data_IF_066616799889
#
_entry.id   IF_066616799889
#
_cell.length_a   1.000
_cell.length_b   1.000
_cell.length_c   1.000
_cell.angle_alpha   90.00
_cell.angle_beta   90.00
_cell.angle_gamma   90.00
#
_symmetry.space_group_name_H-M   'P 1'
#
loop_
_entity.id
_entity.type
_entity.pdbx_description
1 polymer ?
#
# COMPACT_ATOMS: atom_id res chain seq x y z
N UNK A 1 -34.02 20.33 -14.44
CA UNK A 1 -35.06 19.09 -13.38
C UNK A 1 -35.08 19.64 -11.99
N UNK A 2 -36.55 19.83 -11.55
CA UNK A 2 -36.02 20.06 -9.70
C UNK A 2 -36.13 18.97 -9.11
N UNK A 3 -35.58 19.16 -8.00
CA UNK A 3 -35.01 18.14 -6.83
C UNK A 3 -35.99 17.12 -6.82
N UNK A 4 -37.58 17.28 -7.17
CA UNK A 4 -38.58 17.06 -6.61
C UNK A 4 -39.10 15.75 -7.36
N UNK A 5 -37.96 15.29 -8.71
CA UNK A 5 -38.87 14.95 -9.46
C UNK A 5 -37.66 13.37 -9.73
N UNK A 6 -36.47 13.14 -8.58
CA UNK A 6 -36.46 12.19 -8.53
C UNK A 6 -37.12 10.69 -8.04
N UNK A 7 -37.32 9.89 -9.04
CA UNK A 7 -37.87 8.35 -8.18
C UNK A 7 -37.44 7.78 -6.75
N UNK A 8 -38.09 7.63 -6.23
CA UNK A 8 -38.28 7.22 -5.00
C UNK A 8 -37.51 5.80 -5.13
N UNK A 9 -36.22 5.77 -4.34
CA UNK A 9 -35.71 4.24 -4.35
C UNK A 9 -36.17 3.01 -3.95
N UNK A 10 -36.18 1.91 -4.16
CA UNK A 10 -36.96 0.53 -3.49
C UNK A 10 -36.14 0.33 -2.55
N UNK A 11 -36.42 -0.53 -1.71
CA UNK A 11 -35.72 -1.27 -0.54
C UNK A 11 -34.92 -2.66 -1.33
N UNK A 12 -34.96 -3.12 -2.34
CA UNK A 12 -34.56 -3.61 -2.88
C UNK A 12 -32.68 -2.45 -3.41
N UNK A 13 -33.05 -1.47 -3.91
CA UNK A 13 -32.18 -0.39 -4.29
C UNK A 13 -31.76 0.16 -3.38
N UNK A 14 -31.96 0.11 -2.10
CA UNK A 14 -31.03 1.14 -1.15
C UNK A 14 -30.54 -0.31 -0.09
N UNK A 15 -30.79 -1.55 -0.38
CA UNK A 15 -29.98 -2.51 0.32
C UNK A 15 -28.60 -2.37 -0.47
N UNK A 16 -28.80 -2.60 -2.11
CA UNK A 16 -27.64 -2.97 -3.24
C UNK A 16 -26.77 -1.72 -2.97
N UNK A 17 -27.33 -0.42 -2.73
CA UNK A 17 -26.62 0.94 -2.42
C UNK A 17 -25.88 0.91 -1.07
N UNK A 18 -26.33 0.13 -0.42
CA UNK A 18 -25.54 -0.11 1.31
C UNK A 18 -25.26 -1.00 1.12
N UNK A 19 -24.92 -2.56 0.37
CA UNK A 19 -23.65 -3.24 0.25
C UNK A 19 -22.79 -2.38 -0.56
N UNK A 20 -22.96 -1.51 -1.31
CA UNK A 20 -22.23 -0.93 -2.30
C UNK A 20 -21.06 0.01 -1.17
N UNK A 21 -21.82 0.67 -0.50
CA UNK A 21 -20.64 1.52 0.15
C UNK A 21 -20.08 1.05 1.18
N UNK A 22 -20.30 -0.49 1.73
CA UNK A 22 -19.64 -0.91 2.85
C UNK A 22 -18.79 -1.44 1.94
N UNK A 23 -18.72 -1.91 1.13
CA UNK A 23 -17.61 -2.54 0.43
C UNK A 23 -16.13 -1.59 -0.60
N UNK A 24 -17.00 -0.28 -0.63
CA UNK A 24 -16.49 0.81 -1.11
C UNK A 24 -15.33 1.06 0.05
N UNK A 25 -15.87 1.24 1.39
CA UNK A 25 -15.17 1.43 3.18
C UNK A 25 -14.22 0.50 3.03
N UNK A 26 -14.76 -0.59 2.70
CA UNK A 26 -13.73 -1.62 2.72
C UNK A 26 -12.23 -1.53 1.57
N UNK A 27 -12.69 -1.69 0.79
CA UNK A 27 -11.47 -0.89 -0.59
C UNK A 27 -10.53 0.06 0.03
N UNK A 28 -10.99 1.44 0.70
CA UNK A 28 -10.37 2.59 0.84
C UNK A 28 -9.34 2.06 2.64
N UNK A 29 -10.01 1.03 3.01
CA UNK A 29 -9.19 0.60 4.58
C UNK A 29 -8.56 -0.09 4.13
N UNK A 30 -8.39 -1.38 2.99
CA UNK A 30 -6.86 -1.44 2.51
C UNK A 30 -6.04 -1.22 1.74
N UNK A 31 -6.52 0.28 1.22
CA UNK A 31 -5.36 0.78 0.41
C UNK A 31 -4.81 1.86 1.76
N UNK A 32 -5.54 2.10 2.84
CA UNK A 32 -4.81 2.82 4.05
C UNK A 32 -3.71 1.52 4.42
N UNK A 33 -4.19 0.04 4.35
CA UNK A 33 -2.95 -0.64 5.00
C UNK A 33 -1.93 -0.48 4.15
N UNK A 34 -1.90 -0.94 3.21
CA UNK A 34 -0.76 -0.90 1.99
C UNK A 34 0.05 0.53 1.99
N UNK A 35 -0.55 1.48 2.35
CA UNK A 35 -0.06 2.95 2.48
C UNK A 35 0.87 2.65 3.50
N UNK A 36 0.14 2.44 5.18
CA UNK A 36 1.10 2.10 6.43
C UNK A 36 2.06 1.39 5.64
N UNK A 37 1.90 -0.12 5.12
CA UNK A 37 2.70 -1.19 5.44
C UNK A 37 4.17 -0.28 4.18
N UNK A 38 3.74 0.35 3.06
CA UNK A 38 4.90 0.71 2.34
C UNK A 38 6.12 1.73 3.44
N UNK A 39 5.26 2.59 4.59
CA UNK A 39 6.05 3.27 5.51
C UNK A 39 6.86 2.44 5.99
N UNK A 40 6.32 1.81 6.79
CA UNK A 40 7.06 0.28 7.54
C UNK A 40 8.16 0.17 7.01
N UNK A 41 8.47 -0.33 5.96
CA UNK A 41 9.35 -0.68 4.96
C UNK A 41 10.07 0.21 4.57
N UNK A 42 9.83 1.61 4.33
CA UNK A 42 10.43 3.16 3.77
C UNK A 42 11.36 3.07 5.38
N UNK A 43 10.64 3.10 6.46
CA UNK A 43 11.83 3.18 8.09
C UNK A 43 12.73 2.31 7.75
N UNK A 44 12.07 0.94 8.00
CA UNK A 44 12.98 -0.13 7.48
C UNK A 44 14.57 -0.15 6.76
N UNK A 45 14.00 0.54 6.25
CA UNK A 45 15.08 0.60 4.82
C UNK A 45 16.40 1.92 5.48
N UNK A 46 15.92 2.63 6.13
CA UNK A 46 16.32 4.14 6.53
C UNK A 46 17.13 3.19 7.80
N UNK A 47 16.79 2.74 8.80
CA UNK A 47 17.61 2.01 10.05
C UNK A 47 18.69 0.86 9.17
N UNK A 48 18.38 0.42 8.20
CA UNK A 48 19.38 -0.58 7.51
C UNK A 48 20.60 0.57 6.66
N UNK A 49 20.21 1.32 6.23
CA UNK A 49 21.35 1.94 5.44
C UNK A 49 21.77 3.37 6.83
N UNK A 50 21.23 3.45 7.54
CA UNK A 50 21.76 4.04 9.18
C UNK A 50 22.89 3.23 9.83
N UNK A 51 22.29 1.83 9.58
CA UNK A 51 23.60 0.55 10.51
C UNK A 51 24.23 0.10 9.36
N UNK A 52 24.62 0.58 8.12
CA UNK A 52 25.67 0.16 7.73
C UNK A 52 26.89 0.85 7.69
N UNK A 53 27.19 2.17 7.82
CA UNK A 53 28.29 3.05 8.05
C UNK A 53 28.81 2.61 10.03
N UNK A 54 27.51 2.10 10.92
CA UNK A 54 27.97 1.98 11.99
C UNK A 54 28.92 0.37 12.09
N UNK A 55 28.33 -0.16 11.47
CA UNK A 55 28.74 -1.24 11.36
C UNK A 55 30.48 -1.40 10.43
N UNK A 56 30.99 -0.16 9.73
CA UNK A 56 31.98 0.01 9.26
C UNK A 56 33.05 0.37 9.86
N UNK A 57 32.69 1.52 10.74
CA UNK A 57 33.44 2.11 12.26
C UNK A 57 33.63 0.85 13.37
N UNK A 58 32.70 0.05 13.49
CA UNK A 58 32.87 -1.43 14.43
C UNK A 58 34.30 -2.41 13.75
N UNK A 59 34.76 -2.07 12.64
CA UNK A 59 35.40 -3.27 11.60
C UNK A 59 34.67 -4.26 11.40
N UNK A 60 33.42 -4.20 11.15
CA UNK A 60 32.31 -5.17 10.46
C UNK A 60 31.96 -5.25 8.98
N UNK A 61 32.88 -4.90 8.49
CA UNK A 61 32.24 -4.46 6.50
C UNK A 61 31.97 -5.78 6.01
N UNK A 62 32.04 -6.94 6.18
CA UNK A 62 31.27 -7.94 5.94
C UNK A 62 29.73 -7.79 5.53
N UNK A 63 29.49 -7.45 7.05
CA UNK A 63 28.10 -7.28 7.65
C UNK A 63 27.30 -6.06 6.46
N UNK A 64 28.33 -4.51 6.93
CA UNK A 64 28.05 -3.49 6.04
C UNK A 64 27.69 -3.95 4.86
N UNK A 65 28.93 -4.78 3.90
CA UNK A 65 28.68 -5.32 2.33
C UNK A 65 26.92 -6.11 2.19
N UNK A 66 26.90 -6.72 3.31
CA UNK A 66 25.52 -7.71 3.25
C UNK A 66 24.24 -7.18 3.26
N UNK A 67 24.11 -5.76 4.02
CA UNK A 67 23.16 -4.92 4.21
C UNK A 67 23.23 -4.29 3.22
N UNK A 68 24.17 -3.60 2.26
CA UNK A 68 24.24 -2.59 1.00
C UNK A 68 23.84 -3.68 -0.19
N UNK A 69 24.22 -4.47 -0.57
CA UNK A 69 24.38 -5.12 -1.74
C UNK A 69 23.54 -6.58 -1.98
N UNK A 70 22.26 -6.33 -0.54
CA UNK A 70 22.01 -7.60 -0.03
C UNK A 70 20.25 -7.18 0.16
N UNK A 71 20.40 -6.58 1.52
CA UNK A 71 19.33 -6.25 1.79
C UNK A 71 18.32 -4.55 1.35
N UNK A 72 19.25 -3.77 1.23
CA UNK A 72 18.79 -2.58 1.02
C UNK A 72 18.57 -2.35 -0.78
N UNK A 73 18.14 -3.41 -1.89
CA UNK A 73 18.26 -3.09 -2.69
C UNK A 73 16.91 -4.26 -3.22
N UNK A 74 16.50 -5.11 -2.02
CA UNK A 74 16.15 -6.11 -1.80
C UNK A 74 14.44 -5.69 -2.31
N UNK A 75 13.26 -6.46 -3.20
CA UNK A 75 11.82 -6.29 -3.04
C UNK A 75 11.58 -6.48 -1.59
N UNK A 76 9.69 -6.11 -1.53
CA UNK A 76 9.31 -7.13 -0.55
C UNK A 76 8.60 -8.52 -1.11
N UNK A 77 7.82 -8.53 -2.08
CA UNK A 77 7.56 -9.81 -3.01
C UNK A 77 8.17 -10.08 -3.92
N UNK A 78 8.46 -10.87 -4.51
CA UNK A 78 8.75 -11.10 -6.13
C UNK A 78 9.96 -10.11 -6.32
N UNK A 79 11.03 -9.87 -5.09
CA UNK A 79 11.71 -8.67 -5.76
C UNK A 79 10.57 -7.19 -6.18
N UNK A 80 9.85 -7.06 -6.05
CA UNK A 80 8.80 -6.16 -6.26
C UNK A 80 8.78 -4.97 -4.87
N UNK A 81 8.58 -3.99 -5.14
CA UNK A 81 8.79 -2.56 -4.01
C UNK A 81 7.66 -2.47 -3.35
N UNK A 82 7.55 -2.38 -2.39
CA UNK A 82 6.11 -2.01 -1.60
C UNK A 82 5.22 -0.70 -1.98
N UNK A 83 5.69 -0.30 -2.60
CA UNK A 83 5.85 1.04 -3.70
C UNK A 83 5.06 0.24 -4.62
N UNK A 84 5.42 -0.44 -5.56
CA UNK A 84 4.83 -1.19 -7.17
C UNK A 84 3.49 -2.18 -6.63
N UNK A 85 3.71 -2.66 -5.06
CA UNK A 85 2.20 -3.51 -4.69
C UNK A 85 1.00 -2.46 -4.27
N UNK A 86 1.61 -1.21 -3.64
CA UNK A 86 0.43 -0.18 -3.70
C UNK A 86 -0.29 0.34 -4.96
N UNK A 87 0.90 0.39 -6.42
CA UNK A 87 0.22 1.03 -7.17
C UNK A 87 -0.43 -0.19 -7.71
N UNK A 88 -0.01 -1.10 -7.91
CA UNK A 88 -0.89 -2.37 -8.76
C UNK A 88 -2.33 -2.22 -8.05
N UNK A 89 -2.83 -2.15 -7.22
CA UNK A 89 -4.06 -1.87 -6.39
C UNK A 89 -4.28 -0.88 -6.58
N UNK A 90 -3.86 0.05 -6.99
CA UNK A 90 -5.06 1.44 -7.63
C UNK A 90 -4.83 1.18 -8.98
N UNK A 91 -4.49 0.57 -9.85
CA UNK A 91 -4.31 0.73 -11.12
C UNK A 91 -5.87 -0.46 -11.21
N UNK A 92 -5.87 -1.64 -10.02
CA UNK A 92 -6.95 -2.55 -10.17
C UNK A 92 -8.62 -1.52 -9.62
N UNK A 93 -8.52 -1.01 -8.99
CA UNK A 93 -9.34 0.09 -8.51
C UNK A 93 -10.13 0.87 -9.55
N UNK A 94 -8.97 1.83 -10.39
CA UNK A 94 -9.42 2.43 -11.73
C UNK A 94 -10.06 1.55 -12.77
N UNK A 95 -9.14 0.41 -12.92
CA UNK A 95 -10.36 -0.83 -13.35
C UNK A 95 -11.45 -0.88 -13.30
N UNK A 96 -11.97 -1.27 -12.08
CA UNK A 96 -13.02 -1.42 -11.38
C UNK A 96 -14.26 -0.51 -11.72
N UNK A 97 -13.69 0.70 -11.69
CA UNK A 97 -14.36 2.41 -12.05
C UNK A 97 -14.87 2.37 -13.93
N UNK A 98 -14.27 2.04 -14.33
CA UNK A 98 -14.24 1.60 -15.56
C UNK A 98 -15.61 1.17 -16.05
#
# INVERSE_FOLDING_TARGET
MSRTDQPETTPAERAALHELQLGGEHVQRAYGHLLAFHHQIGRAMDRYAAAEPHLREAGHDAFADEIRDRHLPAGVVDDRWSYEIREQQCEWRERARR
#
